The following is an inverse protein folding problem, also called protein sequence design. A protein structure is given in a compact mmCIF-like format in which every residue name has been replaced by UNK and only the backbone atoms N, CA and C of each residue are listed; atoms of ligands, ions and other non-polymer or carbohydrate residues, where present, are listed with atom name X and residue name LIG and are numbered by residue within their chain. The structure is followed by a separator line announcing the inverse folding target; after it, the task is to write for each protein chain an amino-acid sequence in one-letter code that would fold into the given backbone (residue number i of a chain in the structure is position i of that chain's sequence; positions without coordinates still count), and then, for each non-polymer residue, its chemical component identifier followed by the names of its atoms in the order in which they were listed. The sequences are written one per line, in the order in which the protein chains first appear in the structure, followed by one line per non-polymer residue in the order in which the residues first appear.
data_IF_432320705270
#
_entry.id   IF_432320705270
#
_cell.length_a   1.000
_cell.length_b   1.000
_cell.length_c   1.000
_cell.angle_alpha   90.00
_cell.angle_beta   90.00
_cell.angle_gamma   90.00
#
_symmetry.space_group_name_H-M   'P 1'
#
loop_
_entity.id
_entity.type
_entity.pdbx_description
1 polymer ?
#
# COMPACT_ATOMS: atom_id res chain seq x y z
N UNK A 1 3.98 -28.51 44.84
CA UNK A 1 3.40 -29.61 44.11
C UNK A 1 3.63 -29.13 42.39
N UNK A 2 4.74 -30.02 41.53
CA UNK A 2 4.56 -29.53 40.16
C UNK A 2 3.30 -30.20 39.36
N UNK A 3 3.00 -29.10 38.60
CA UNK A 3 2.13 -29.49 37.52
C UNK A 3 3.08 -29.18 36.21
N UNK A 4 2.84 -30.34 34.87
CA UNK A 4 3.93 -30.63 34.32
C UNK A 4 3.68 -30.04 32.63
N UNK A 5 4.90 -29.84 31.89
CA UNK A 5 4.84 -29.60 30.73
C UNK A 5 4.23 -30.38 29.76
N UNK A 6 3.63 -29.71 28.93
CA UNK A 6 3.51 -30.43 27.84
C UNK A 6 4.15 -30.18 26.89
N UNK A 7 4.46 -31.03 25.07
CA UNK A 7 5.63 -31.12 25.03
C UNK A 7 5.41 -30.27 23.66
N UNK A 8 6.50 -29.58 23.90
CA UNK A 8 6.76 -28.73 22.07
C UNK A 8 7.29 -29.48 21.00
N UNK A 9 6.12 -30.02 20.16
CA UNK A 9 6.63 -29.93 18.81
C UNK A 9 7.70 -29.18 18.02
N UNK A 10 8.34 -29.75 16.44
CA UNK A 10 9.26 -29.54 16.58
C UNK A 10 9.63 -28.10 15.71
N UNK A 11 10.13 -27.52 16.51
CA UNK A 11 10.28 -25.59 15.89
C UNK A 11 11.04 -26.43 14.51
N UNK A 12 10.85 -25.64 13.52
CA UNK A 12 11.07 -25.34 12.21
C UNK A 12 12.50 -24.86 12.22
N UNK A 13 13.14 -25.17 11.90
CA UNK A 13 14.55 -24.08 12.13
C UNK A 13 14.21 -22.75 11.67
N UNK A 14 15.43 -22.12 12.25
CA UNK A 14 15.54 -20.55 12.42
C UNK A 14 16.36 -20.01 11.47
N UNK A 15 16.18 -20.05 10.30
CA UNK A 15 16.87 -18.94 9.53
C UNK A 15 15.69 -17.75 9.08
N UNK A 16 16.74 -16.77 9.94
CA UNK A 16 16.18 -15.35 9.49
C UNK A 16 14.46 -14.96 9.41
N UNK A 17 13.83 -15.03 10.36
CA UNK A 17 12.37 -14.63 10.34
C UNK A 17 12.28 -13.68 11.11
N UNK A 18 12.53 -12.30 10.20
CA UNK A 18 12.47 -10.76 10.82
C UNK A 18 10.90 -10.37 10.73
N UNK A 19 10.72 -10.15 12.01
CA UNK A 19 9.26 -9.80 12.54
C UNK A 19 9.37 -7.88 11.93
N UNK A 20 8.97 -7.66 11.41
CA UNK A 20 8.92 -6.23 10.77
C UNK A 20 8.72 -4.89 12.42
N UNK A 21 10.20 -5.03 12.58
CA UNK A 21 10.17 -4.11 13.81
C UNK A 21 10.99 -3.24 13.80
N UNK A 22 11.18 -2.23 14.59
CA UNK A 22 12.73 -1.69 14.42
C UNK A 22 13.72 -1.74 15.26
N UNK A 23 14.23 -2.46 14.93
CA UNK A 23 15.71 -3.29 15.72
C UNK A 23 16.84 -2.68 15.86
N UNK A 24 16.69 -1.48 15.51
CA UNK A 24 18.21 -0.43 15.84
C UNK A 24 19.28 -0.21 14.28
N UNK A 25 19.01 -1.85 13.62
CA UNK A 25 19.60 -1.77 12.50
C UNK A 25 19.85 -0.90 11.07
N UNK A 26 20.88 -0.22 11.15
CA UNK A 26 20.96 0.49 9.83
C UNK A 26 20.59 -0.09 8.60
N UNK A 27 19.62 0.68 7.58
CA UNK A 27 19.49 0.28 6.54
C UNK A 27 20.94 -0.17 5.62
N UNK A 28 22.14 0.25 5.95
CA UNK A 28 23.35 0.46 5.55
C UNK A 28 24.27 -0.90 5.90
N UNK A 29 23.63 -1.19 6.48
CA UNK A 29 24.01 -2.67 7.61
C UNK A 29 23.47 -3.65 6.95
N UNK A 30 22.73 -3.86 6.22
CA UNK A 30 22.04 -4.95 5.55
C UNK A 30 22.08 -5.69 3.70
N UNK A 31 22.81 -6.42 3.70
CA UNK A 31 23.51 -6.97 3.14
C UNK A 31 22.07 -7.20 1.35
N UNK A 32 22.49 -6.37 0.52
CA UNK A 32 21.14 -6.79 -0.81
C UNK A 32 21.77 -8.49 -1.29
N UNK A 33 19.92 -8.66 -1.08
CA UNK A 33 20.03 -9.76 -2.16
C UNK A 33 19.20 -10.96 -1.46
N UNK A 34 18.67 -10.70 -0.40
CA UNK A 34 17.17 -11.57 0.42
C UNK A 34 16.11 -11.29 -0.57
N UNK A 35 15.39 -12.81 -0.30
CA UNK A 35 14.61 -13.07 -1.25
C UNK A 35 13.36 -12.73 0.19
N UNK A 36 12.52 -11.70 -0.54
CA UNK A 36 11.36 -11.20 0.01
C UNK A 36 10.09 -12.38 0.44
N UNK A 37 9.80 -12.46 1.36
CA UNK A 37 8.51 -13.58 1.19
C UNK A 37 6.98 -13.08 1.82
N UNK A 38 5.85 -13.33 1.22
CA UNK A 38 4.71 -12.65 2.21
C UNK A 38 4.83 -13.61 3.07
N UNK A 39 4.29 -13.25 4.65
CA UNK A 39 3.75 -13.79 6.18
C UNK A 39 2.26 -13.57 6.23
N UNK A 40 2.40 -14.07 7.43
CA UNK A 40 1.10 -13.75 8.37
C UNK A 40 -0.43 -14.25 7.79
N UNK A 41 -0.69 -15.08 7.42
CA UNK A 41 -1.84 -15.44 6.81
C UNK A 41 -2.92 -15.78 7.93
N UNK A 42 -2.94 -14.99 8.69
CA UNK A 42 -3.73 -15.25 10.19
C UNK A 42 -5.24 -15.22 9.92
N UNK A 43 -5.22 -13.61 9.01
CA UNK A 43 -6.55 -13.11 8.22
C UNK A 43 -6.92 -13.53 6.76
N UNK A 44 -6.24 -13.94 6.04
CA UNK A 44 -6.39 -14.93 4.88
C UNK A 44 -7.34 -15.73 4.58
N UNK A 45 -8.50 -15.59 3.81
CA UNK A 45 -10.00 -16.45 3.35
C UNK A 45 -9.58 -17.01 1.99
N UNK A 46 -10.22 -18.12 1.45
CA UNK A 46 -10.57 -18.28 0.41
C UNK A 46 -12.01 -17.92 -0.16
N UNK A 47 -12.14 -16.66 -0.60
CA UNK A 47 -13.37 -15.94 -1.18
C UNK A 47 -14.15 -16.81 -1.97
N UNK A 48 -14.03 -17.96 -2.30
CA UNK A 48 -14.51 -18.88 -3.05
C UNK A 48 -15.26 -19.10 -2.09
N UNK A 49 -15.07 -19.72 -0.92
CA UNK A 49 -15.63 -20.63 0.35
C UNK A 49 -15.98 -19.88 1.70
N UNK A 50 -15.75 -18.59 1.85
CA UNK A 50 -15.65 -17.44 3.04
C UNK A 50 -15.99 -16.09 1.93
N UNK A 51 -17.36 -15.92 2.35
CA UNK A 51 -17.24 -14.14 2.05
C UNK A 51 -17.08 -13.69 3.17
N UNK A 52 -16.08 -12.19 3.29
CA UNK A 52 -15.61 -11.45 4.17
C UNK A 52 -16.16 -9.95 3.76
N UNK A 53 -16.84 -9.49 4.34
CA UNK A 53 -17.10 -8.07 4.50
C UNK A 53 -16.08 -6.77 5.10
N UNK A 54 -15.66 -7.29 5.79
CA UNK A 54 -14.23 -6.43 6.75
C UNK A 54 -13.06 -6.67 6.81
N UNK A 55 -11.87 -5.58 6.77
CA UNK A 55 -10.76 -6.08 6.74
C UNK A 55 -10.11 -6.07 7.81
N UNK A 56 -9.23 -6.40 8.25
CA UNK A 56 -8.83 -6.35 9.30
C UNK A 56 -7.18 -5.47 9.44
N UNK A 57 -6.32 -5.02 8.34
CA UNK A 57 -5.61 -4.53 7.77
C UNK A 57 -5.42 -2.97 8.68
N UNK A 58 -4.10 -2.09 8.35
CA UNK A 58 -4.20 -0.99 8.96
C UNK A 58 -5.33 -0.12 8.23
N UNK A 59 -5.66 0.26 9.13
CA UNK A 59 -7.01 1.94 8.73
C UNK A 59 -6.86 2.30 7.27
N UNK A 60 -5.73 2.91 6.94
CA UNK A 60 -4.81 3.44 5.62
C UNK A 60 -4.79 2.67 4.57
N UNK A 61 -4.65 1.40 4.42
CA UNK A 61 -4.55 0.25 3.59
C UNK A 61 -5.96 0.03 3.54
N UNK A 62 -7.03 0.31 4.05
CA UNK A 62 -8.31 0.03 3.18
C UNK A 62 -8.82 0.22 2.08
N UNK A 63 -9.49 -0.83 1.27
CA UNK A 63 -10.25 -0.70 0.39
C UNK A 63 -11.51 0.41 0.22
N UNK A 64 -11.97 1.05 -0.73
CA UNK A 64 -12.93 1.63 -0.70
C UNK A 64 -14.26 0.84 -0.05
N UNK A 65 -14.51 -0.52 -1.18
CA UNK A 65 -15.48 -1.16 -1.36
C UNK A 65 -15.59 -2.30 0.19
N UNK A 66 -14.94 -2.32 0.76
CA UNK A 66 -14.89 -2.43 2.20
C UNK A 66 -15.76 -1.50 3.15
N UNK A 67 -15.96 -0.74 2.66
CA UNK A 67 -17.03 0.55 3.48
C UNK A 67 -18.04 0.81 2.69
N UNK A 68 -18.07 0.80 1.49
CA UNK A 68 -19.39 0.95 0.66
C UNK A 68 -20.21 0.47 0.02
N UNK A 69 -19.67 -1.13 -0.13
CA UNK A 69 -19.85 -1.98 -1.64
C UNK A 69 -20.75 -3.10 -0.46
N UNK A 70 -22.02 -3.42 -0.69
CA UNK A 70 -22.63 -4.90 -0.42
C UNK A 70 -22.26 -6.22 -0.98
N UNK A 71 -21.19 -5.99 -1.74
CA UNK A 71 -20.59 -6.91 -1.67
C UNK A 71 -19.29 -7.51 -1.06
N UNK A 72 -18.93 -9.16 -1.36
CA UNK A 72 -17.74 -9.34 -0.52
C UNK A 72 -16.44 -9.14 -1.11
N UNK A 73 -15.48 -8.99 -0.16
CA UNK A 73 -14.18 -8.72 -0.64
C UNK A 73 -13.40 -9.85 -1.38
N UNK A 74 -12.88 -9.68 -2.33
CA UNK A 74 -12.45 -10.26 -3.34
C UNK A 74 -10.93 -9.84 -3.63
N UNK A 75 -10.19 -10.76 -4.62
CA UNK A 75 -8.34 -10.85 -5.08
C UNK A 75 -8.22 -9.21 -4.97
N UNK A 76 -9.05 -8.18 -5.51
CA UNK A 76 -8.43 -6.75 -5.83
C UNK A 76 -8.76 -5.96 -4.88
N UNK A 77 -9.41 -6.70 -3.73
CA UNK A 77 -8.47 -5.71 -2.72
C UNK A 77 -7.57 -5.98 -2.40
N UNK A 78 -6.63 -6.94 -2.40
CA UNK A 78 -5.01 -7.13 -2.25
C UNK A 78 -4.19 -6.52 -2.92
N UNK A 79 -4.71 -6.10 -4.71
CA UNK A 79 -3.86 -5.33 -4.77
C UNK A 79 -4.12 -3.36 -5.04
N UNK A 80 -5.03 -3.41 -4.06
CA UNK A 80 -5.46 -2.13 -3.75
C UNK A 80 -4.02 -1.68 -2.50
N UNK A 81 -4.11 -2.86 -1.79
CA UNK A 81 -3.43 -2.69 -0.59
C UNK A 81 -1.91 -2.97 -1.48
N UNK A 82 -1.56 -3.92 -2.08
CA UNK A 82 -0.18 -3.60 -2.78
C UNK A 82 0.38 -2.31 -3.62
N UNK A 83 -0.71 -2.07 -3.59
CA UNK A 83 -0.76 -0.02 -4.40
C UNK A 83 -0.22 0.46 -3.45
N UNK A 84 -1.00 0.66 -2.35
CA UNK A 84 -0.59 1.42 -1.18
C UNK A 84 1.06 0.87 -0.58
N UNK A 85 1.58 -0.43 -0.56
CA UNK A 85 2.47 -0.73 -0.55
C UNK A 85 3.31 -0.32 -1.10
N UNK A 86 3.62 -0.57 -2.17
CA UNK A 86 4.82 -0.07 -3.10
C UNK A 86 5.22 1.48 -3.41
N UNK A 87 3.28 1.76 -2.60
CA UNK A 87 4.12 3.66 -2.49
C UNK A 87 4.65 3.64 -1.55
N UNK A 88 4.11 3.45 -0.25
CA UNK A 88 5.01 3.39 1.25
C UNK A 88 6.24 2.81 1.06
N UNK A 89 6.48 1.74 0.26
CA UNK A 89 8.39 1.18 -0.01
C UNK A 89 9.19 2.23 -0.57
N UNK A 90 8.44 2.90 -1.54
CA UNK A 90 9.07 4.32 -2.92
C UNK A 90 9.43 5.19 -1.64
N UNK A 91 8.48 5.65 -1.31
CA UNK A 91 8.45 6.90 -0.48
C UNK A 91 8.88 6.78 1.30
N UNK A 92 8.87 8.06 1.60
CA UNK A 92 9.21 8.04 3.78
C UNK A 92 6.96 7.90 4.13
N UNK A 93 6.29 8.07 3.34
CA UNK A 93 5.12 8.27 3.72
C UNK A 93 3.85 7.62 3.28
N UNK A 94 3.01 7.12 3.81
CA UNK A 94 1.75 6.58 3.28
C UNK A 94 1.27 7.13 2.58
N UNK A 95 0.45 6.88 1.77
CA UNK A 95 -0.34 7.37 -0.03
C UNK A 95 -1.17 8.25 1.04
N UNK A 96 -2.07 7.63 1.70
CA UNK A 96 -3.19 8.01 2.52
C UNK A 96 -2.92 8.67 3.74
N UNK A 97 -2.73 9.76 4.21
CA UNK A 97 -2.12 10.01 5.67
C UNK A 97 -3.51 10.63 6.48
N UNK A 98 -3.27 9.96 7.60
CA UNK A 98 -4.65 9.69 8.62
C UNK A 98 -4.12 9.77 10.46
N UNK A 99 -3.76 11.12 10.34
CA UNK A 99 -3.52 11.11 11.88
C UNK A 99 -4.91 11.30 12.54
N UNK A 100 -4.30 9.90 13.56
CA UNK A 100 -6.05 8.97 14.07
C UNK A 100 -6.91 8.96 13.08
N UNK A 101 -6.38 7.99 12.84
CA UNK A 101 -7.27 7.18 10.89
C UNK A 101 -8.45 6.91 11.32
N UNK A 102 -9.86 7.75 10.93
CA UNK A 102 -11.06 7.04 11.24
C UNK A 102 -11.27 6.79 9.44
N UNK A 103 -12.03 6.27 9.53
CA UNK A 103 -12.94 5.70 8.02
C UNK A 103 -13.56 7.00 7.39
N UNK A 104 -13.72 8.25 7.90
CA UNK A 104 -14.35 9.33 6.70
C UNK A 104 -12.96 10.14 7.00
N UNK A 105 -11.92 10.40 7.59
CA UNK A 105 -10.71 10.95 7.16
C UNK A 105 -10.45 10.61 5.90
N UNK A 106 -10.05 8.85 6.20
CA UNK A 106 -9.21 8.03 5.24
C UNK A 106 -10.00 7.96 3.50
N UNK A 107 -11.63 7.98 3.52
CA UNK A 107 -11.79 8.44 2.39
C UNK A 107 -11.89 9.54 2.10
N UNK A 108 -11.56 10.57 3.09
CA UNK A 108 -11.44 12.58 2.18
C UNK A 108 -9.98 12.02 1.19
N UNK A 109 -9.00 11.57 2.44
CA UNK A 109 -7.76 10.98 1.80
C UNK A 109 -7.73 10.53 -0.03
N UNK A 110 -8.31 9.15 0.58
CA UNK A 110 -8.92 8.71 -0.99
C UNK A 110 -9.17 9.29 -1.89
N UNK A 111 -10.17 10.05 -1.69
CA UNK A 111 -11.09 11.07 -2.66
C UNK A 111 -9.98 12.51 -3.30
N UNK A 112 -9.25 12.96 -2.24
CA UNK A 112 -8.47 13.86 -2.61
C UNK A 112 -7.26 13.41 -3.54
N UNK A 113 -6.37 12.29 -3.37
CA UNK A 113 -5.79 11.47 -4.67
C UNK A 113 -6.23 10.82 -5.52
N UNK A 114 -7.34 10.34 -5.71
CA UNK A 114 -7.88 9.67 -6.67
C UNK A 114 -9.12 10.20 -7.48
N UNK A 115 -9.79 11.69 -6.84
CA UNK A 115 -10.91 12.06 -7.30
C UNK A 115 -11.98 11.41 -6.28
N UNK A 116 -13.34 12.06 -7.01
CA UNK A 116 -14.27 11.72 -6.49
C UNK A 116 -14.77 10.15 -6.07
N UNK A 117 -15.60 9.62 -5.09
CA UNK A 117 -15.82 8.30 -5.36
C UNK A 117 -16.98 8.37 -6.33
N UNK A 118 -17.53 7.30 -6.79
CA UNK A 118 -18.97 6.54 -7.53
C UNK A 118 -20.16 6.81 -6.98
N UNK A 119 -20.74 7.43 -7.72
CA UNK A 119 -21.73 8.18 -7.47
C UNK A 119 -22.44 7.78 -6.24
N UNK A 120 -22.99 6.55 -6.42
CA UNK A 120 -23.46 5.42 -5.20
C UNK A 120 -22.95 5.36 -3.69
N UNK A 121 -20.82 5.28 -4.31
CA UNK A 121 -20.29 5.34 -2.84
C UNK A 121 -20.41 6.37 -2.62
N UNK A 122 -20.51 7.59 -3.13
CA UNK A 122 -20.17 9.34 -2.97
C UNK A 122 -21.63 9.70 -2.31
N UNK A 123 -22.50 9.15 -2.59
CA UNK A 123 -24.20 9.49 -1.65
C UNK A 123 -23.87 8.81 -0.09
N UNK A 124 -23.44 7.54 -0.66
CA UNK A 124 -23.27 6.96 0.87
C UNK A 124 -22.70 7.04 2.09
N UNK A 125 -21.56 8.24 1.19
CA UNK A 125 -20.52 8.75 3.09
C UNK A 125 -21.40 10.04 3.59
N UNK A 126 -21.99 9.43 4.43
CA UNK A 126 -23.22 10.80 5.15
C UNK A 126 -22.29 11.92 6.04
N UNK A 127 -21.17 11.69 6.44
CA UNK A 127 -20.02 12.73 6.80
C UNK A 127 -19.51 13.12 5.43
N UNK A 128 -19.63 13.28 4.62
CA UNK A 128 -18.94 14.11 3.64
C UNK A 128 -18.83 15.71 3.72
N UNK A 129 -19.91 16.46 4.15
CA UNK A 129 -19.97 17.59 4.16
C UNK A 129 -19.30 18.05 5.47
N UNK A 130 -18.53 17.20 6.31
CA UNK A 130 -17.57 17.75 6.89
C UNK A 130 -16.36 18.15 6.13
N UNK A 131 -16.01 17.53 5.18
CA UNK A 131 -14.98 17.58 4.31
C UNK A 131 -15.25 18.06 3.25
N UNK A 132 -16.41 17.80 2.05
CA UNK A 132 -16.37 18.86 1.26
C UNK A 132 -17.94 19.65 1.03
N UNK A 133 -18.00 20.66 -0.11
CA UNK A 133 -18.84 21.47 0.41
C UNK A 133 -20.14 20.94 -0.73
N UNK A 134 -20.78 21.37 -0.75
CA UNK A 134 -22.40 21.38 -1.58
C UNK A 134 -21.68 20.67 -3.29
N UNK A 135 -21.24 21.95 -3.73
CA UNK A 135 -19.96 21.77 -5.14
C UNK A 135 -19.09 21.10 -5.43
N UNK A 136 -18.87 19.60 -4.70
CA UNK A 136 -18.07 18.75 -4.50
C UNK A 136 -16.48 19.52 -4.28
N UNK A 137 -16.59 20.52 -3.60
CA UNK A 137 -15.07 20.64 -3.61
C UNK A 137 -14.90 21.13 -2.23
N UNK A 138 -13.73 20.35 -2.03
CA UNK A 138 -12.67 20.46 -0.62
C UNK A 138 -13.04 21.98 0.30
N UNK A 139 -13.51 21.42 1.45
CA UNK A 139 -13.56 22.48 2.29
C UNK A 139 -11.66 22.58 2.62
N UNK A 140 -10.76 23.81 2.62
CA UNK A 140 -9.88 23.97 3.01
C UNK A 140 -9.75 24.47 4.31
N UNK A 141 -9.49 23.66 5.87
CA UNK A 141 -9.67 23.94 6.74
C UNK A 141 -7.82 24.21 7.10
N UNK A 142 -7.66 25.52 8.00
CA UNK A 142 -6.33 25.79 8.03
C UNK A 142 -5.31 24.43 9.03
N UNK A 143 -6.05 23.95 9.74
CA UNK A 143 -5.47 22.33 10.58
C UNK A 143 -5.15 21.44 9.42
N UNK A 144 -5.81 21.43 8.16
CA UNK A 144 -5.45 20.44 7.33
C UNK A 144 -4.48 20.56 6.40
N UNK A 145 -3.17 21.25 6.64
CA UNK A 145 -1.81 21.78 6.46
C UNK A 145 -1.48 20.87 5.10
N UNK A 146 -1.63 21.21 3.81
CA UNK A 146 -1.28 20.26 2.52
C UNK A 146 -1.95 19.09 2.13
N UNK A 147 -3.38 19.30 2.00
CA UNK A 147 -3.79 18.11 1.03
C UNK A 147 -3.46 18.18 -0.34
N UNK A 148 -2.81 16.82 -0.63
CA UNK A 148 -2.00 17.24 -1.81
C UNK A 148 -2.51 16.79 -2.77
N UNK A 149 -2.43 16.99 -4.29
CA UNK A 149 -3.08 15.81 -5.04
C UNK A 149 -2.21 15.13 -5.39
N UNK A 150 -2.20 13.59 -5.98
CA UNK A 150 -1.17 13.18 -6.44
C UNK A 150 0.17 13.29 -6.46
N UNK A 151 0.62 14.14 -7.13
CA UNK A 151 1.70 14.72 -7.84
C UNK A 151 2.62 15.67 -6.66
N UNK A 152 1.72 16.40 -5.98
CA UNK A 152 2.51 16.99 -4.89
C UNK A 152 2.74 15.71 -3.40
N UNK A 153 2.30 14.60 -3.77
CA UNK A 153 1.92 13.65 -2.72
C UNK A 153 3.74 13.22 -3.15
N UNK A 154 3.58 12.74 -4.29
CA UNK A 154 4.48 11.92 -4.84
C UNK A 154 6.03 12.99 -4.94
N UNK A 155 6.34 14.15 -5.16
CA UNK A 155 7.35 15.02 -4.71
C UNK A 155 7.39 15.13 -3.21
N UNK A 156 6.39 15.23 -2.27
CA UNK A 156 6.83 15.61 -0.73
C UNK A 156 7.59 13.97 -0.15
N UNK A 157 6.75 13.06 -0.56
CA UNK A 157 6.85 12.11 0.00
C UNK A 157 8.10 10.81 -1.13
N UNK A 158 8.39 11.15 -2.23
CA UNK A 158 9.36 10.06 -2.71
C UNK A 158 10.46 11.18 -3.38
N UNK A 159 10.20 12.03 -3.81
CA UNK A 159 11.07 12.64 -4.46
C UNK A 159 12.28 13.63 -3.81
N UNK A 160 11.67 14.26 -2.32
CA UNK A 160 12.43 15.64 -1.60
C UNK A 160 13.09 14.58 -0.71
N UNK A 161 12.68 13.67 -0.14
CA UNK A 161 13.24 12.45 0.74
C UNK A 161 14.57 12.05 0.08
N UNK A 162 14.45 11.62 -0.90
CA UNK A 162 15.21 10.79 -1.82
C UNK A 162 16.49 11.75 -2.25
N UNK A 163 15.77 12.79 -2.46
CA UNK A 163 17.35 13.97 -2.66
C UNK A 163 18.00 14.75 -1.62
N UNK A 164 17.09 14.69 -0.43
CA UNK A 164 17.97 14.76 0.55
C UNK A 164 18.81 13.66 1.18
N UNK A 165 18.36 12.62 0.69
CA UNK A 165 19.38 11.20 1.28
C UNK A 165 20.31 11.58 0.33
N UNK A 166 20.44 12.32 -0.56
CA UNK A 166 21.62 11.96 -1.54
C UNK A 166 21.40 10.55 -2.95
N UNK A 167 19.70 9.98 -2.64
CA UNK A 167 19.89 8.72 -3.40
C UNK A 167 19.07 9.33 -5.10
N UNK A 168 19.26 8.29 -5.70
CA UNK A 168 18.50 8.64 -7.02
C UNK A 168 17.43 8.93 -7.44
N UNK A 169 16.80 10.01 -7.10
CA UNK A 169 15.21 10.38 -7.78
C UNK A 169 14.92 9.83 -8.78
N UNK A 170 13.72 9.69 -9.16
CA UNK A 170 12.74 8.87 -9.91
C UNK A 170 12.83 9.92 -11.42
N UNK A 171 13.24 9.55 -12.63
CA UNK A 171 13.33 10.36 -13.76
C UNK A 171 11.95 10.22 -14.57
N UNK A 172 11.27 11.41 -15.15
CA UNK A 172 10.09 11.93 -15.00
C UNK A 172 9.07 10.64 -16.06
N UNK A 173 9.81 10.16 -16.95
CA UNK A 173 9.18 8.56 -17.55
C UNK A 173 9.53 7.36 -16.25
N UNK A 174 9.96 7.80 -15.81
CA UNK A 174 10.11 6.22 -14.41
C UNK A 174 8.60 7.20 -13.59
N UNK A 175 8.32 8.21 -13.28
CA UNK A 175 7.52 8.67 -12.39
C UNK A 175 5.99 8.73 -12.87
N UNK A 176 6.09 8.85 -14.59
CA UNK A 176 4.91 8.63 -15.50
C UNK A 176 4.79 6.97 -15.56
N UNK A 177 5.65 6.18 -15.48
CA UNK A 177 5.19 4.70 -15.56
C UNK A 177 4.49 4.25 -14.40
N UNK A 178 5.29 4.92 -13.20
CA UNK A 178 4.89 4.36 -11.92
C UNK A 178 3.54 5.28 -11.35
N UNK A 179 3.15 5.91 -11.67
CA UNK A 179 1.88 6.58 -11.67
C UNK A 179 0.87 5.91 -12.49
N UNK A 180 0.95 5.57 -13.58
CA UNK A 180 0.34 4.82 -14.49
C UNK A 180 0.04 3.31 -13.80
N UNK A 181 1.34 2.68 -13.08
CA UNK A 181 0.90 1.66 -12.60
C UNK A 181 -0.13 1.87 -11.62
N UNK A 182 0.32 2.45 -10.61
CA UNK A 182 -0.06 3.29 -9.07
C UNK A 182 -1.76 3.00 -9.72
N UNK A 183 -1.98 3.81 -10.46
CA UNK A 183 -3.85 4.16 -10.76
C UNK A 183 -4.48 3.33 -11.23
N UNK A 184 -4.30 2.33 -11.82
CA UNK A 184 -4.29 1.00 -12.27
C UNK A 184 -5.21 0.06 -11.09
N UNK A 185 -4.26 -0.14 -10.31
CA UNK A 185 -4.26 -0.64 -9.08
C UNK A 185 -5.33 0.07 -7.88
N UNK A 186 -5.26 1.44 -8.27
CA UNK A 186 -6.20 2.01 -6.85
C UNK A 186 -7.82 2.52 -8.01
N UNK A 187 -7.68 1.88 -8.74
CA UNK A 187 -9.45 2.12 -9.03
C UNK A 187 -10.59 1.59 -8.47
N UNK A 188 -11.07 2.50 -8.11
CA UNK A 188 -12.44 2.28 -7.05
C UNK A 188 -12.98 1.43 -7.51
N UNK A 189 -13.96 0.73 -8.94
CA UNK A 189 -14.32 0.07 -9.08
C UNK A 189 -13.36 -1.32 -8.50
N UNK A 190 -13.90 -2.80 -8.13
CA UNK A 190 -12.88 -3.94 -7.86
C UNK A 190 -12.70 -4.21 -9.25
N UNK A 191 -13.74 -4.67 -10.10
CA UNK A 191 -13.50 -5.52 -11.13
C UNK A 191 -12.69 -4.44 -12.01
N UNK A 192 -12.93 -3.39 -12.08
CA UNK A 192 -12.01 -2.61 -12.97
C UNK A 192 -10.40 -2.30 -12.66
N UNK A 193 -10.28 -2.70 -11.23
CA UNK A 193 -8.34 -2.47 -11.32
C UNK A 193 -7.60 -3.29 -11.71
N UNK A 194 -6.38 -3.51 -12.39
CA UNK A 194 -5.04 -4.38 -12.23
C UNK A 194 -5.42 -5.54 -11.37
N UNK A 195 -5.17 -6.74 -12.39
CA UNK A 195 -4.60 -7.75 -11.69
C UNK A 195 -3.47 -7.86 -11.36
N UNK A 196 -2.76 -8.49 -10.56
CA UNK A 196 -1.19 -8.72 -10.61
C UNK A 196 -0.66 -9.00 -11.52
N UNK A 197 -0.94 -9.87 -12.52
CA UNK A 197 -0.75 -10.20 -13.99
C UNK A 197 -0.72 -8.98 -14.74
N UNK A 198 -1.37 -8.03 -15.00
CA UNK A 198 -1.73 -7.09 -15.57
C UNK A 198 -0.16 -5.83 -15.00
N UNK A 199 -0.29 -5.62 -13.67
CA UNK A 199 0.64 -4.57 -12.89
C UNK A 199 2.04 -5.31 -13.47
N UNK A 200 2.26 -6.77 -12.97
CA UNK A 200 3.70 -7.43 -13.33
C UNK A 200 4.08 -7.38 -14.96
N UNK A 201 3.18 -6.91 -15.98
CA UNK A 201 3.45 -6.25 -17.32
C UNK A 201 3.16 -4.66 -17.45
N UNK A 202 3.10 -4.13 -16.63
CA UNK A 202 3.29 -2.57 -16.52
C UNK A 202 4.48 -2.37 -17.33
N UNK A 203 4.46 -0.86 -17.83
CA UNK A 203 6.14 -0.30 -18.29
C UNK A 203 7.01 -0.05 -17.45
N UNK A 204 6.32 -0.01 -15.96
CA UNK A 204 6.79 0.59 -14.57
C UNK A 204 7.99 -1.09 -14.08
N UNK A 205 6.91 -1.84 -14.31
CA UNK A 205 7.66 -3.11 -14.09
C UNK A 205 8.76 -3.82 -14.71
N UNK A 206 8.26 -3.85 -16.01
CA UNK A 206 9.20 -4.19 -17.64
C UNK A 206 10.64 -3.26 -17.51
N UNK A 207 10.57 -2.03 -17.36
CA UNK A 207 11.42 -1.30 -17.63
C UNK A 207 12.33 -0.78 -16.37
N UNK A 208 11.96 -0.92 -15.20
CA UNK A 208 12.53 -0.68 -13.71
C UNK A 208 12.72 -1.79 -12.75
N UNK A 209 11.46 -2.55 -12.85
CA UNK A 209 10.77 -3.56 -11.13
C UNK A 209 12.08 -4.84 -12.15
N UNK A 210 11.48 -5.21 -12.52
CA UNK A 210 12.37 -7.00 -13.33
C UNK A 210 13.94 -6.54 -13.29
N UNK A 211 14.31 -5.56 -14.12
CA UNK A 211 15.39 -5.19 -14.10
C UNK A 211 16.28 -4.90 -13.13
N UNK A 212 15.77 -4.55 -12.10
CA UNK A 212 16.26 -4.31 -10.83
C UNK A 212 16.89 -5.49 -9.57
N UNK A 213 15.36 -6.51 -9.87
CA UNK A 213 15.36 -7.55 -9.28
C UNK A 213 16.29 -8.75 -9.66
N UNK A 214 16.61 -8.95 -11.28
CA UNK A 214 17.06 -9.47 -12.13
C UNK A 214 18.98 -9.17 -11.39
N UNK A 215 19.11 -7.43 -11.50
CA UNK A 215 20.57 -7.34 -10.75
C UNK A 215 20.98 -7.57 -9.70
N UNK A 216 20.06 -7.33 -8.38
CA UNK A 216 19.87 -7.79 -7.04
C UNK A 216 19.97 -9.42 -6.73
N UNK A 217 19.57 -10.46 -7.97
CA UNK A 217 19.62 -11.80 -7.94
C UNK A 217 21.36 -12.03 -8.11
N UNK A 218 21.82 -11.28 -9.44
CA UNK A 218 23.19 -11.18 -9.58
C UNK A 218 24.31 -11.33 -8.67
N UNK A 219 23.87 -9.77 -8.02
CA UNK A 219 24.67 -9.61 -6.67
C UNK A 219 24.99 -10.62 -6.43
N UNK A 220 23.66 -10.90 -5.36
CA UNK A 220 23.62 -12.17 -4.35
C UNK A 220 24.60 -13.84 -5.06
N UNK A 221 24.51 -13.63 -6.20
CA UNK A 221 24.98 -15.26 -6.47
C UNK A 221 26.54 -14.61 -6.83
N UNK A 222 27.13 -13.39 -6.66
CA UNK A 222 28.84 -13.30 -6.55
C UNK A 222 29.32 -13.45 -5.34
N UNK A 223 28.10 -13.46 -4.47
CA UNK A 223 28.96 -13.29 -3.23
C UNK A 223 29.57 -14.69 -2.25
N UNK A 224 29.10 -15.82 -2.91
CA UNK A 224 29.04 -17.20 -2.74
C UNK A 224 29.71 -17.66 -3.83
#
# INVERSE_FOLDING_TARGET
MASPRSPKGPICGSEGVFIPGWFGIRREDIDFGERIILSDFGESFNPHISPKFSLKTLPLLHTPEARFSDEPLFFAADIWTLACTIWEIAGYRPLFEAFFATADRITAEQVEVLGILPPEWWEKWSRRLDWFNEEDKLILKPEMSARRAFDQRFEYSIQEPRAKAGLETMTEKERRAFEVMLRSMLIYWPNERATAQQVLHSEWMKDWGQPALEQSWSISTKEL
#
